data_IF_180197789246
#
_entry.id   IF_180197789246
#
_cell.length_a   1.000
_cell.length_b   1.000
_cell.length_c   1.000
_cell.angle_alpha   90.00
_cell.angle_beta   90.00
_cell.angle_gamma   90.00
#
_symmetry.space_group_name_H-M   'P 1'
#
loop_
_entity.id
_entity.type
_entity.pdbx_description
1 polymer ?
#
# COMPACT_ATOMS: atom_id res chain seq x y z
N UNK A 1 -11.61 -13.26 -6.84
CA UNK A 1 -10.20 -12.71 -6.60
C UNK A 1 -10.51 -11.94 -5.61
N UNK A 2 -10.17 -11.75 -4.35
CA UNK A 2 -10.38 -10.87 -3.39
C UNK A 2 -10.19 -9.21 -3.33
N UNK A 3 -11.05 -8.58 -2.99
CA UNK A 3 -11.46 -7.18 -2.80
C UNK A 3 -11.09 -6.51 -1.75
N UNK A 4 -10.35 -5.23 -1.95
CA UNK A 4 -10.17 -4.53 -0.36
C UNK A 4 -11.09 -4.52 0.04
N UNK A 5 -11.41 -4.41 1.41
CA UNK A 5 -12.39 -3.81 2.57
C UNK A 5 -13.02 -2.46 2.01
N UNK A 6 -14.01 -2.07 2.01
CA UNK A 6 -14.85 -0.82 1.62
C UNK A 6 -14.79 -0.58 2.95
N UNK A 7 -14.55 -0.84 4.37
CA UNK A 7 -14.94 -0.30 5.57
C UNK A 7 -13.79 -1.13 5.97
N UNK A 8 -12.68 0.33 7.11
CA UNK A 8 -12.84 1.07 7.44
C UNK A 8 -12.80 2.14 6.57
N UNK A 9 -13.48 3.48 5.96
CA UNK A 9 -13.07 4.04 4.91
C UNK A 9 -11.74 4.59 4.61
N UNK A 10 -11.18 4.62 3.44
CA UNK A 10 -9.88 5.42 3.61
C UNK A 10 -9.85 6.82 3.62
N UNK A 11 -9.58 7.46 4.70
CA UNK A 11 -9.69 9.20 5.29
C UNK A 11 -8.77 10.06 4.19
N UNK A 12 -8.69 10.72 4.47
CA UNK A 12 -8.08 12.10 3.35
C UNK A 12 -6.91 12.45 4.62
N UNK A 13 -5.85 11.73 3.36
CA UNK A 13 -4.12 11.50 4.31
C UNK A 13 -3.66 10.54 3.83
N UNK A 14 -4.31 9.52 3.31
CA UNK A 14 -3.61 8.42 2.21
C UNK A 14 -3.24 8.93 0.66
N UNK A 15 -1.92 8.48 0.52
CA UNK A 15 -0.80 9.29 -0.80
C UNK A 15 -1.43 7.82 -1.49
N UNK A 16 -0.84 8.18 -2.80
CA UNK A 16 -0.69 7.65 -4.11
C UNK A 16 0.68 8.16 -4.53
N UNK A 17 1.75 7.35 -4.73
CA UNK A 17 3.02 7.88 -5.55
C UNK A 17 3.00 6.67 -6.79
N UNK A 18 3.58 7.21 -7.76
CA UNK A 18 3.97 6.61 -8.75
C UNK A 18 5.30 5.92 -8.49
N UNK A 19 5.65 4.47 -8.72
CA UNK A 19 6.91 4.14 -8.35
C UNK A 19 7.95 3.36 -9.79
N UNK A 20 9.01 3.87 -10.20
CA UNK A 20 9.40 3.70 -11.10
C UNK A 20 10.81 3.28 -11.02
N UNK A 21 11.09 2.27 -10.82
CA UNK A 21 12.74 2.04 -10.28
C UNK A 21 13.83 1.78 -11.51
N UNK A 22 14.99 2.43 -11.23
CA UNK A 22 15.58 2.33 -12.29
C UNK A 22 17.12 1.60 -11.58
N UNK A 23 17.72 0.59 -12.16
CA UNK A 23 18.81 -0.01 -12.29
C UNK A 23 20.09 1.31 -12.70
N UNK A 24 20.73 1.59 -12.06
CA UNK A 24 21.86 2.25 -12.05
C UNK A 24 23.61 1.86 -11.63
N UNK A 25 24.02 2.01 -12.87
CA UNK A 25 25.27 1.50 -12.98
C UNK A 25 26.56 2.29 -13.13
N UNK A 26 27.89 2.12 -12.34
CA UNK A 26 28.69 3.63 -12.41
C UNK A 26 30.01 2.97 -12.94
N UNK A 27 30.90 3.40 -14.01
CA UNK A 27 31.86 2.73 -14.63
C UNK A 27 32.86 3.31 -13.95
N UNK A 28 34.81 2.95 -14.19
CA UNK A 28 35.29 3.08 -13.03
C UNK A 28 35.96 4.30 -13.66
N UNK A 29 35.33 4.80 -14.99
CA UNK A 29 36.17 5.97 -15.82
C UNK A 29 34.98 6.98 -15.35
N UNK A 30 33.99 6.97 -14.99
CA UNK A 30 33.02 8.09 -14.36
C UNK A 30 31.65 7.80 -14.89
N UNK A 31 31.10 6.92 -15.89
CA UNK A 31 30.24 7.49 -17.03
C UNK A 31 28.96 6.55 -15.82
N UNK A 32 27.73 7.39 -15.51
CA UNK A 32 26.68 5.91 -14.77
C UNK A 32 25.49 6.21 -16.17
N UNK A 33 25.26 4.94 -16.12
CA UNK A 33 24.32 3.94 -16.89
C UNK A 33 23.13 3.89 -16.15
N UNK A 34 22.12 4.24 -16.90
CA UNK A 34 20.60 3.87 -15.86
C UNK A 34 19.83 3.32 -17.32
N UNK A 35 18.79 2.12 -16.80
CA UNK A 35 17.70 1.68 -17.76
C UNK A 35 16.46 1.29 -16.29
N UNK A 36 15.45 1.74 -16.93
CA UNK A 36 14.04 1.39 -16.21
C UNK A 36 14.00 0.40 -15.82
N UNK A 37 13.09 -0.56 -14.26
CA UNK A 37 13.32 -1.77 -14.43
C UNK A 37 11.82 -1.97 -15.28
N UNK A 38 11.18 -1.15 -15.23
CA UNK A 38 9.68 -1.29 -15.43
C UNK A 38 9.36 -0.51 -16.69
N UNK A 39 8.57 -0.56 -17.82
CA UNK A 39 8.20 0.06 -19.03
C UNK A 39 7.18 0.98 -18.79
N UNK A 40 6.18 0.65 -17.81
CA UNK A 40 5.38 1.24 -16.95
C UNK A 40 5.41 1.92 -15.55
N UNK A 41 5.44 3.10 -14.82
CA UNK A 41 5.67 3.73 -13.79
C UNK A 41 4.23 2.40 -13.13
N UNK A 42 4.00 1.83 -11.85
CA UNK A 42 3.31 1.15 -11.11
C UNK A 42 3.03 2.19 -9.96
N UNK A 43 1.58 2.14 -9.43
CA UNK A 43 1.32 3.00 -8.43
C UNK A 43 1.14 2.02 -6.94
N UNK A 44 1.63 3.18 -6.01
CA UNK A 44 1.97 2.80 -4.89
C UNK A 44 1.40 3.58 -4.13
N UNK A 45 0.04 3.17 -3.10
CA UNK A 45 -0.51 3.70 -2.38
C UNK A 45 -0.63 3.33 -0.55
N UNK A 46 0.14 4.67 -0.34
CA UNK A 46 0.37 4.72 1.35
C UNK A 46 -1.42 5.09 2.19
N UNK A 47 -1.75 3.99 2.58
CA UNK A 47 -3.30 4.34 3.01
C UNK A 47 -2.76 4.51 5.02
N UNK A 48 -3.36 5.76 5.23
CA UNK A 48 -3.40 6.03 6.87
C UNK A 48 -4.82 6.04 7.59
N UNK A 49 -4.59 5.55 8.25
CA UNK A 49 -6.24 5.26 9.39
C UNK A 49 -5.65 5.92 10.66
N UNK A 50 -5.56 7.58 10.79
CA UNK A 50 -5.89 7.30 12.14
C UNK A 50 -7.04 7.20 12.85
N UNK A 51 -7.19 7.10 13.98
CA UNK A 51 -8.32 6.68 15.37
C UNK A 51 -8.99 5.59 14.73
N UNK A 52 -8.89 4.40 14.49
CA UNK A 52 -9.55 3.20 13.94
C UNK A 52 -10.26 2.46 15.47
N UNK A 53 -11.57 2.18 15.32
CA UNK A 53 -11.75 1.48 16.40
C UNK A 53 -11.10 0.11 16.62
N UNK A 54 -10.99 -0.78 17.68
CA UNK A 54 -10.72 -2.06 17.58
C UNK A 54 -11.39 -3.34 16.61
N UNK A 55 -12.39 -2.92 16.41
CA UNK A 55 -13.29 -3.67 15.94
C UNK A 55 -12.90 -3.63 14.04
N UNK A 56 -12.57 -2.06 13.97
CA UNK A 56 -12.24 -1.84 12.17
C UNK A 56 -10.56 -2.44 11.72
N UNK A 57 -10.02 -2.19 13.00
CA UNK A 57 -8.78 -2.96 13.13
C UNK A 57 -8.67 -4.16 12.70
N UNK A 58 -9.14 -4.96 13.71
CA UNK A 58 -9.35 -6.57 13.17
C UNK A 58 -9.85 -6.45 12.32
N UNK A 59 -10.66 -6.02 11.50
CA UNK A 59 -11.18 -6.46 10.10
C UNK A 59 -9.93 -6.31 9.04
N UNK A 60 -9.30 -5.27 9.27
CA UNK A 60 -7.93 -5.25 8.55
C UNK A 60 -7.30 -6.19 8.51
N UNK A 61 -6.63 -6.01 9.95
CA UNK A 61 -5.85 -7.34 10.07
C UNK A 61 -6.20 -8.70 9.50
N UNK A 62 -7.61 -9.10 9.92
CA UNK A 62 -8.07 -10.48 9.17
C UNK A 62 -7.52 -10.67 7.52
N UNK A 63 -8.02 -9.56 7.45
CA UNK A 63 -7.85 -8.89 5.60
C UNK A 63 -6.25 -8.83 5.29
N UNK A 64 -5.55 -8.45 6.11
CA UNK A 64 -4.11 -8.73 5.85
C UNK A 64 -3.66 -9.72 6.02
N UNK A 65 -4.14 -11.02 7.13
CA UNK A 65 -3.55 -12.29 6.92
C UNK A 65 -4.10 -13.02 6.36
N UNK A 66 -5.26 -13.11 5.78
CA UNK A 66 -6.12 -13.80 4.63
C UNK A 66 -5.41 -13.25 3.40
N UNK A 67 -4.79 -12.45 3.05
CA UNK A 67 -4.37 -12.16 1.61
C UNK A 67 -2.44 -11.30 1.42
N UNK A 68 -1.85 -12.04 2.56
CA UNK A 68 -0.51 -11.19 2.64
C UNK A 68 -0.15 -12.39 1.42
N UNK A 69 1.05 -11.64 0.55
CA UNK A 69 1.22 -12.36 -0.63
C UNK A 69 0.37 -12.59 -2.01
N UNK A 70 -1.03 -12.79 -1.45
CA UNK A 70 -2.04 -12.46 -2.65
C UNK A 70 -2.20 -11.36 -2.79
N UNK A 71 -2.88 -11.35 -4.79
CA UNK A 71 -2.97 -10.21 -5.15
C UNK A 71 -4.77 -10.10 -5.14
N UNK A 72 -5.04 -8.83 -4.97
CA UNK A 72 -6.16 -8.36 -4.55
C UNK A 72 -6.73 -6.90 -5.52
N UNK A 73 -7.61 -7.17 -5.97
CA UNK A 73 -8.61 -5.79 -6.03
C UNK A 73 -8.69 -4.78 -5.49
N UNK A 74 -7.93 -3.70 -6.01
CA UNK A 74 -8.07 -2.25 -4.70
C UNK A 74 -8.64 -1.19 -5.37
N UNK A 75 -9.42 -0.20 -5.56
CA UNK A 75 -9.71 0.83 -5.88
C UNK A 75 -9.67 1.92 -4.68
N UNK A 76 -9.21 3.11 -5.51
CA UNK A 76 -8.51 4.12 -4.68
C UNK A 76 -9.46 5.01 -4.87
N UNK A 77 -10.35 5.89 -3.31
CA UNK A 77 -11.49 6.67 -3.77
C UNK A 77 -11.75 7.66 -4.77
N UNK A 78 -10.26 8.62 -5.12
CA UNK A 78 -9.98 9.42 -5.77
C UNK A 78 -10.25 8.82 -7.54
N UNK A 79 -9.74 7.82 -7.56
CA UNK A 79 -9.75 6.98 -9.00
C UNK A 79 -11.13 6.22 -9.06
N UNK A 80 -11.71 6.31 -10.54
CA UNK A 80 -12.47 5.82 -10.66
C UNK A 80 -12.07 4.01 -11.74
N UNK A 81 -10.77 3.80 -11.47
CA UNK A 81 -10.29 2.31 -12.13
C UNK A 81 -9.99 1.44 -10.66
N UNK A 82 -10.17 0.21 -11.19
CA UNK A 82 -9.96 -1.15 -9.69
C UNK A 82 -8.60 -1.09 -10.54
N UNK A 83 -7.21 -1.51 -9.88
CA UNK A 83 -5.99 -1.82 -9.82
C UNK A 83 -5.63 -3.21 -9.32
N UNK A 84 -4.89 -4.05 -9.55
CA UNK A 84 -4.72 -5.25 -8.97
C UNK A 84 -3.30 -5.04 -7.71
N UNK A 85 -3.63 -5.00 -6.47
CA UNK A 85 -2.76 -4.86 -5.66
C UNK A 85 -1.97 -5.66 -4.81
N UNK A 86 -1.20 -5.68 -4.27
CA UNK A 86 -0.38 -6.52 -3.31
C UNK A 86 -0.22 -5.54 -1.96
N UNK A 87 0.19 -6.26 -0.69
CA UNK A 87 0.84 -5.35 0.31
C UNK A 87 2.13 -4.99 0.09
N UNK A 88 2.85 -4.59 0.46
CA UNK A 88 4.15 -4.06 0.31
C UNK A 88 4.81 -4.16 1.85
N UNK A 89 4.20 -4.40 2.91
CA UNK A 89 4.58 -4.88 4.29
C UNK A 89 4.39 -6.35 4.98
N UNK A 90 5.12 -6.27 5.55
CA UNK A 90 5.50 -7.91 6.16
C UNK A 90 4.33 -7.79 7.74
N UNK A 91 4.08 -6.62 8.31
CA UNK A 91 3.80 -6.57 9.53
C UNK A 91 1.94 -5.72 9.74
N UNK A 92 1.48 -5.65 9.80
CA UNK A 92 0.13 -4.24 10.13
C UNK A 92 0.23 -4.25 12.12
N UNK A 93 0.29 -2.71 12.23
CA UNK A 93 0.93 -2.61 13.40
C UNK A 93 -0.45 -1.39 14.25
N UNK A 94 -0.92 -1.38 14.94
CA UNK A 94 -1.36 -0.54 15.58
C UNK A 94 -0.84 0.84 16.53
N UNK A 95 -0.57 1.55 16.25
CA UNK A 95 -0.28 2.73 17.03
C UNK A 95 -1.09 3.18 17.65
N UNK A 96 -0.36 4.70 18.77
CA UNK A 96 -1.40 5.15 19.35
C UNK A 96 -2.89 4.53 20.36
N UNK A 97 -2.65 3.37 20.82
CA UNK A 97 -3.69 2.78 21.45
C UNK A 97 -4.17 3.61 22.58
N UNK A 98 -4.77 4.44 22.67
CA UNK A 98 -5.94 5.11 23.41
C UNK A 98 -7.33 5.46 23.25
N UNK A 99 -7.52 5.05 24.50
CA UNK A 99 -9.34 4.73 24.78
C UNK A 99 -10.16 4.22 23.83
N UNK A 100 -9.10 3.37 23.19
CA UNK A 100 -10.39 1.84 22.72
C UNK A 100 -9.86 2.62 20.97
N UNK A 101 -9.29 3.70 20.48
CA UNK A 101 -9.16 3.43 19.08
C UNK A 101 -7.16 3.47 18.95
N UNK A 102 -6.97 2.93 17.73
CA UNK A 102 -5.82 2.63 17.79
C UNK A 102 -5.70 3.70 16.04
N UNK A 103 -4.48 3.57 15.39
CA UNK A 103 -3.91 4.35 14.26
C UNK A 103 -3.06 3.32 13.35
N UNK A 104 -2.92 3.35 12.22
CA UNK A 104 -2.14 2.03 11.72
C UNK A 104 -2.15 3.29 10.24
N UNK A 105 -1.09 2.31 9.34
CA UNK A 105 -0.94 2.35 7.88
C UNK A 105 -0.80 1.18 7.22
N UNK A 106 -1.33 1.30 6.24
CA UNK A 106 -1.25 0.28 5.36
C UNK A 106 -0.27 0.70 4.15
N UNK A 107 0.93 0.01 3.43
CA UNK A 107 0.89 -0.07 2.13
C UNK A 107 0.77 -0.60 1.21
N UNK A 108 0.01 -0.29 0.14
CA UNK A 108 -0.13 -1.51 -1.13
C UNK A 108 0.89 -0.78 -2.61
N UNK A 109 1.29 -1.87 -3.29
CA UNK A 109 1.50 -1.91 -4.53
C UNK A 109 0.98 -2.31 -5.72
N UNK A 110 0.96 -1.78 -6.70
CA UNK A 110 0.06 -2.25 -8.28
C UNK A 110 1.48 -3.44 -8.68
N UNK A 111 0.46 -4.47 -8.79
CA UNK A 111 1.08 -5.48 -9.62
C UNK A 111 1.09 -5.76 -11.32
#
# INVERSE_FOLDING_TARGET
MNKYPTYPPIIVGSTRTLQNPSYRSQSESGYTFSRKKWTKPKSKYSLNYPGLKHEDFKILEDFFIANQGLKFEFKYPLENETKICVFAMDEIKATDDVQGYCSTKIELVEV
#
